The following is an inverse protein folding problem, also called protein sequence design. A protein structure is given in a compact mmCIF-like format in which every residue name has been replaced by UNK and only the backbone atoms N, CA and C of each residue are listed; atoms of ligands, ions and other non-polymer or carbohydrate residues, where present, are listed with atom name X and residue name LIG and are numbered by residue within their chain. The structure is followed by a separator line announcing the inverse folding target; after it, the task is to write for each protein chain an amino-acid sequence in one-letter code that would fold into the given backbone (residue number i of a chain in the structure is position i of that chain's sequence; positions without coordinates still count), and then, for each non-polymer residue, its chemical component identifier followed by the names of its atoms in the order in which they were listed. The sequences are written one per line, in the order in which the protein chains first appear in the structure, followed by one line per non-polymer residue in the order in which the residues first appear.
data_IF_590973894881
#
_entry.id   IF_590973894881
#
_cell.length_a   1.000
_cell.length_b   1.000
_cell.length_c   1.000
_cell.angle_alpha   90.00
_cell.angle_beta   90.00
_cell.angle_gamma   90.00
#
_symmetry.space_group_name_H-M   'P 1'
#
loop_
_entity.id
_entity.type
_entity.pdbx_description
1 polymer ?
#
# COMPACT_ATOMS: atom_id res chain seq x y z
N UNK A 1 -23.12 7.34 2.13
CA UNK A 1 -24.14 8.26 1.85
C UNK A 1 -23.38 9.35 0.89
N UNK A 2 -23.77 9.80 0.01
CA UNK A 2 -23.45 10.87 -0.99
C UNK A 2 -23.73 12.42 -0.46
N UNK A 3 -22.82 13.25 -0.96
CA UNK A 3 -23.11 14.69 -0.51
C UNK A 3 -22.60 15.24 -1.72
N UNK A 4 -23.20 15.97 -2.58
CA UNK A 4 -22.97 16.58 -3.72
C UNK A 4 -23.31 17.97 -4.46
N UNK A 5 -22.69 18.67 -5.13
CA UNK A 5 -22.57 19.79 -5.62
C UNK A 5 -22.49 20.22 -6.72
N UNK A 6 -22.83 20.13 -7.51
CA UNK A 6 -22.71 20.43 -8.74
C UNK A 6 -22.84 21.64 -9.58
N UNK A 7 -21.76 22.00 -10.27
CA UNK A 7 -21.18 23.15 -11.17
C UNK A 7 -21.85 22.96 -12.47
N UNK A 8 -21.18 22.04 -13.24
CA UNK A 8 -21.57 21.87 -14.38
C UNK A 8 -21.52 20.17 -14.81
N UNK A 9 -22.60 20.08 -15.77
CA UNK A 9 -22.92 18.69 -16.37
C UNK A 9 -24.26 18.30 -15.57
N UNK A 10 -25.12 16.93 -15.61
CA UNK A 10 -26.39 16.85 -15.19
C UNK A 10 -25.48 15.92 -13.92
N UNK A 11 -26.40 16.11 -12.65
CA UNK A 11 -26.14 14.97 -11.74
C UNK A 11 -26.94 13.82 -12.10
N UNK A 12 -26.29 12.20 -11.84
CA UNK A 12 -26.83 10.82 -11.87
C UNK A 12 -27.74 10.28 -10.60
N UNK A 13 -27.05 11.45 -9.49
CA UNK A 13 -27.05 10.87 -8.00
C UNK A 13 -27.39 12.04 -7.09
N UNK A 14 -28.63 11.36 -6.47
CA UNK A 14 -28.94 12.85 -5.67
C UNK A 14 -28.36 12.73 -3.92
N UNK A 15 -28.25 13.81 -3.00
CA UNK A 15 -27.94 13.80 -1.81
C UNK A 15 -28.43 12.87 -1.12
N UNK A 16 -27.68 11.52 -0.22
CA UNK A 16 -27.91 10.84 0.46
C UNK A 16 -28.03 9.43 -0.24
N UNK A 17 -27.75 8.90 -1.85
CA UNK A 17 -28.01 8.01 -2.52
C UNK A 17 -26.99 6.65 -1.60
N UNK A 18 -26.64 5.96 -2.28
CA UNK A 18 -26.00 5.28 -2.52
C UNK A 18 -25.39 4.80 -3.39
N UNK A 19 -24.15 4.21 -3.90
CA UNK A 19 -23.35 4.38 -4.62
C UNK A 19 -22.43 3.26 -5.11
N UNK A 20 -22.12 3.06 -5.81
CA UNK A 20 -21.05 1.45 -6.04
C UNK A 20 -19.64 2.46 -6.68
N UNK A 21 -18.41 1.56 -6.47
CA UNK A 21 -17.32 2.02 -7.19
C UNK A 21 -17.35 1.86 -8.59
N UNK A 22 -16.84 3.43 -9.25
CA UNK A 22 -17.01 3.13 -11.19
C UNK A 22 -18.41 3.50 -11.73
N UNK A 23 -18.79 4.27 -10.76
CA UNK A 23 -20.73 4.74 -11.12
C UNK A 23 -20.35 6.06 -11.44
N UNK A 24 -21.60 6.73 -12.50
CA UNK A 24 -21.13 7.65 -12.92
C UNK A 24 -22.29 8.63 -12.09
N UNK A 25 -20.99 9.58 -11.30
CA UNK A 25 -21.75 10.83 -10.24
C UNK A 25 -22.83 11.65 -11.33
N UNK A 26 -21.64 12.59 -12.42
CA UNK A 26 -22.42 13.66 -12.86
C UNK A 26 -21.93 13.35 -14.46
N UNK A 27 -22.98 13.46 -15.70
CA UNK A 27 -22.17 13.46 -16.64
C UNK A 27 -22.52 14.44 -17.58
N UNK A 28 -21.26 15.00 -18.42
CA UNK A 28 -21.21 16.08 -19.25
C UNK A 28 -22.28 16.20 -20.12
N UNK A 29 -22.69 15.10 -20.59
CA UNK A 29 -23.64 15.30 -21.91
C UNK A 29 -25.53 16.01 -21.21
N UNK A 30 -25.10 16.96 -21.70
CA UNK A 30 -26.67 17.74 -21.05
C UNK A 30 -27.53 17.72 -22.14
N UNK A 31 -28.49 16.96 -22.33
CA UNK A 31 -29.63 17.45 -22.78
C UNK A 31 -30.81 18.47 -22.86
N UNK A 32 -30.12 19.16 -24.74
CA UNK A 32 -31.13 20.54 -24.95
C UNK A 32 -32.78 19.56 -25.16
N UNK A 33 -33.70 20.04 -24.93
CA UNK A 33 -34.57 20.09 -25.10
C UNK A 33 -35.53 20.67 -25.94
N UNK A 34 -36.58 19.87 -26.66
CA UNK A 34 -37.54 21.08 -27.74
C UNK A 34 -38.75 21.29 -26.87
N UNK A 35 -39.73 22.31 -27.64
CA UNK A 35 -40.54 22.68 -26.73
C UNK A 35 -41.81 21.25 -26.64
N UNK A 36 -41.71 20.23 -26.80
CA UNK A 36 -42.29 19.10 -27.17
C UNK A 36 -41.56 18.01 -25.98
N UNK A 37 -40.59 18.55 -25.19
CA UNK A 37 -40.08 17.92 -24.48
C UNK A 37 -39.23 16.67 -24.52
N UNK A 38 -38.85 16.58 -26.56
CA UNK A 38 -37.99 15.58 -26.84
C UNK A 38 -36.62 15.88 -27.32
N UNK A 39 -35.91 15.71 -26.63
CA UNK A 39 -34.09 15.69 -27.66
C UNK A 39 -34.08 16.38 -28.25
N UNK A 40 -33.35 17.42 -28.54
CA UNK A 40 -32.81 18.33 -29.58
C UNK A 40 -31.61 18.18 -29.89
N UNK A 41 -30.32 18.05 -28.70
CA UNK A 41 -29.10 18.24 -29.30
C UNK A 41 -28.34 18.21 -27.74
N UNK A 42 -27.60 17.02 -28.14
CA UNK A 42 -26.60 16.97 -26.77
C UNK A 42 -24.81 18.16 -26.58
N UNK A 43 -25.24 19.30 -25.61
CA UNK A 43 -24.28 20.05 -25.24
C UNK A 43 -23.17 19.16 -24.35
N UNK A 44 -21.92 18.80 -24.82
CA UNK A 44 -21.04 18.36 -24.49
C UNK A 44 -20.29 19.42 -23.17
N UNK A 45 -20.28 19.24 -21.51
CA UNK A 45 -19.58 20.48 -20.84
C UNK A 45 -19.05 19.63 -20.06
N UNK A 46 -17.43 19.87 -19.70
CA UNK A 46 -16.97 19.21 -18.59
C UNK A 46 -18.05 19.53 -17.36
N UNK A 47 -17.82 18.51 -16.68
CA UNK A 47 -18.15 17.68 -16.39
C UNK A 47 -17.52 18.02 -14.67
N UNK A 48 -18.62 19.11 -13.89
CA UNK A 48 -17.79 19.40 -12.69
C UNK A 48 -18.65 19.78 -11.18
N UNK A 49 -18.36 18.92 -10.32
CA UNK A 49 -18.77 19.00 -9.23
C UNK A 49 -18.21 18.46 -7.82
N UNK A 50 -18.40 19.03 -6.74
CA UNK A 50 -17.22 18.58 -5.67
C UNK A 50 -18.53 17.45 -4.80
N UNK A 51 -18.11 16.48 -4.87
CA UNK A 51 -18.48 14.84 -4.16
C UNK A 51 -17.75 14.52 -3.31
N UNK A 52 -18.59 14.30 -1.78
CA UNK A 52 -17.88 13.49 -0.70
C UNK A 52 -19.12 12.86 -0.73
N UNK A 53 -17.91 11.77 0.04
CA UNK A 53 -18.45 9.91 -0.04
C UNK A 53 -18.73 9.57 1.47
N UNK A 54 -19.32 9.40 2.08
CA UNK A 54 -19.06 8.52 3.40
C UNK A 54 -19.52 7.40 3.09
N UNK A 55 -18.81 6.48 3.79
CA UNK A 55 -18.82 5.11 4.00
C UNK A 55 -18.00 4.51 5.09
N UNK A 56 -18.10 3.10 5.12
CA UNK A 56 -17.48 2.11 6.20
C UNK A 56 -16.58 1.64 5.88
N UNK A 57 -15.43 1.64 6.29
CA UNK A 57 -14.31 0.92 6.09
C UNK A 57 -13.18 -0.63 7.08
N UNK A 58 -13.39 -1.28 6.71
CA UNK A 58 -13.29 -2.24 8.01
C UNK A 58 -11.43 -2.63 7.41
N UNK A 59 -10.84 -2.56 9.27
CA UNK A 59 -9.61 -2.78 8.98
C UNK A 59 -9.68 -4.39 10.28
N UNK A 60 -8.78 -5.55 9.60
CA UNK A 60 -8.56 -6.54 10.56
C UNK A 60 -7.19 -6.81 10.02
N UNK A 61 -6.72 -7.03 11.20
CA UNK A 61 -5.26 -7.78 11.50
C UNK A 61 -5.00 -8.48 12.29
N UNK A 62 -3.83 -9.48 12.07
CA UNK A 62 -3.97 -10.74 13.14
C UNK A 62 -2.45 -10.25 13.51
N UNK A 63 -1.68 -11.01 15.30
CA UNK A 63 -0.10 -11.28 15.69
C UNK A 63 -0.43 -12.46 15.97
N UNK A 64 -0.07 -13.80 15.47
CA UNK A 64 0.16 -15.02 16.18
C UNK A 64 0.45 -14.72 17.13
N UNK A 65 0.55 -15.46 18.83
CA UNK A 65 0.97 -15.66 20.36
C UNK A 65 2.31 -16.05 20.06
N UNK A 66 3.11 -16.71 18.90
CA UNK A 66 4.02 -17.53 19.06
C UNK A 66 5.02 -16.80 17.81
N UNK A 67 6.03 -16.60 18.17
CA UNK A 67 7.41 -15.67 16.61
C UNK A 67 8.40 -16.45 17.08
N UNK A 68 8.53 -16.92 15.95
CA UNK A 68 10.51 -17.38 15.65
C UNK A 68 11.17 -16.28 15.69
N UNK A 69 12.16 -15.88 16.91
CA UNK A 69 12.83 -15.26 16.72
C UNK A 69 14.64 -15.45 16.66
N UNK A 70 15.00 -15.09 15.67
CA UNK A 70 16.85 -15.36 15.53
C UNK A 70 17.47 -14.43 16.59
N UNK A 71 17.92 -15.85 17.61
CA UNK A 71 19.17 -15.20 18.38
C UNK A 71 20.44 -15.68 18.22
N UNK A 72 20.98 -14.67 17.84
CA UNK A 72 22.83 -14.94 17.49
C UNK A 72 23.48 -15.81 18.75
N UNK A 73 23.73 -16.82 18.39
CA UNK A 73 25.03 -17.49 19.78
C UNK A 73 26.61 -16.44 20.34
N UNK A 74 26.47 -15.58 19.18
CA UNK A 74 27.70 -15.04 19.03
C UNK A 74 28.45 -15.60 18.62
N UNK A 75 28.75 -16.51 18.19
CA UNK A 75 29.84 -17.90 17.22
C UNK A 75 29.73 -17.20 15.73
N UNK A 76 30.97 -16.01 15.85
CA UNK A 76 31.15 -15.59 14.13
C UNK A 76 32.26 -16.31 13.40
N UNK A 77 32.04 -16.83 11.97
CA UNK A 77 33.63 -17.35 11.14
C UNK A 77 33.89 -16.32 10.11
N UNK A 78 34.71 -16.25 10.01
CA UNK A 78 35.34 -15.06 8.91
C UNK A 78 35.77 -15.57 7.77
N UNK A 79 35.42 -15.76 6.89
CA UNK A 79 36.41 -15.66 5.65
C UNK A 79 36.78 -14.81 4.60
N UNK A 80 38.02 -14.74 3.93
CA UNK A 80 38.57 -13.65 3.07
C UNK A 80 37.91 -14.26 1.88
N UNK A 81 37.38 -13.17 1.15
CA UNK A 81 38.15 -13.53 -0.77
C UNK A 81 38.90 -12.30 -1.43
N UNK A 82 39.30 -12.53 -2.58
CA UNK A 82 39.67 -11.72 -3.18
C UNK A 82 38.97 -12.33 -4.70
N UNK A 83 38.26 -10.96 -5.44
CA UNK A 83 37.87 -10.78 -6.23
C UNK A 83 38.57 -10.07 -7.43
N UNK A 84 38.99 -10.54 -8.50
CA UNK A 84 40.05 -10.27 -9.59
C UNK A 84 38.69 -10.20 -11.08
N UNK A 85 38.25 -8.97 -11.35
CA UNK A 85 37.46 -8.63 -12.52
C UNK A 85 36.33 -9.92 -11.89
N UNK A 86 35.71 -10.95 -13.10
CA UNK A 86 34.50 -11.08 -13.01
C UNK A 86 34.79 -12.78 -11.99
N UNK A 87 35.86 -13.10 -11.71
CA UNK A 87 36.61 -14.18 -10.74
C UNK A 87 36.99 -13.96 -9.92
N UNK A 88 36.22 -14.60 -8.71
CA UNK A 88 35.90 -14.98 -7.33
C UNK A 88 37.31 -15.65 -6.65
N UNK A 89 38.09 -15.42 -6.05
CA UNK A 89 39.21 -16.73 -5.12
C UNK A 89 38.60 -16.87 -3.78
N UNK A 90 38.40 -17.98 -3.02
CA UNK A 90 38.01 -18.17 -1.74
C UNK A 90 38.04 -19.52 -1.56
N UNK A 91 38.74 -19.26 -0.43
CA UNK A 91 39.50 -20.55 0.53
C UNK A 91 38.25 -21.47 0.56
N UNK A 92 38.01 -23.21 0.13
CA UNK A 92 37.10 -23.93 0.18
C UNK A 92 37.26 -24.50 1.93
N UNK A 93 36.17 -24.24 2.26
CA UNK A 93 35.96 -24.76 3.57
C UNK A 93 34.13 -25.10 3.67
N UNK A 94 34.13 -25.82 4.63
CA UNK A 94 32.86 -26.82 4.70
C UNK A 94 31.70 -25.80 5.59
N UNK A 95 30.74 -26.13 5.27
CA UNK A 95 29.94 -25.33 5.95
C UNK A 95 29.86 -24.57 7.67
N UNK A 96 30.02 -23.67 7.64
CA UNK A 96 31.02 -23.00 9.23
C UNK A 96 29.65 -23.30 9.90
N UNK A 97 28.22 -23.19 9.64
CA UNK A 97 27.12 -23.53 10.61
C UNK A 97 25.61 -24.36 10.17
N UNK A 98 24.98 -24.54 10.79
CA UNK A 98 23.90 -25.24 10.42
C UNK A 98 22.59 -24.18 10.11
N UNK A 99 22.46 -23.21 10.57
CA UNK A 99 22.14 -22.08 10.44
C UNK A 99 23.18 -20.60 10.70
N UNK A 100 22.59 -20.14 9.37
CA UNK A 100 23.89 -19.27 10.05
C UNK A 100 22.99 -17.39 8.66
N UNK A 101 23.40 -16.32 9.28
CA UNK A 101 23.36 -15.26 8.44
C UNK A 101 24.75 -15.06 7.36
N UNK A 102 25.43 -14.64 6.87
CA UNK A 102 26.00 -14.26 6.00
C UNK A 102 26.03 -12.15 6.00
N UNK A 103 26.86 -11.79 6.49
CA UNK A 103 27.42 -10.40 6.01
C UNK A 103 28.63 -10.34 5.18
N UNK A 104 28.34 -9.30 4.09
CA UNK A 104 29.57 -9.35 3.08
C UNK A 104 30.32 -8.04 3.30
N UNK A 105 31.21 -8.13 3.47
CA UNK A 105 32.40 -6.67 3.85
C UNK A 105 33.04 -6.70 2.59
N UNK A 106 32.79 -5.80 1.47
CA UNK A 106 33.29 -5.34 0.49
C UNK A 106 34.26 -4.27 0.50
N UNK A 107 35.62 -4.68 0.30
CA UNK A 107 36.66 -3.03 0.28
C UNK A 107 37.61 -3.01 -0.96
N UNK A 108 37.51 -1.87 -1.28
CA UNK A 108 38.54 -1.64 -2.86
C UNK A 108 39.66 -0.73 -2.29
N UNK A 109 40.56 -0.92 -2.48
CA UNK A 109 41.65 -0.07 -1.59
C UNK A 109 42.04 0.83 -2.71
N UNK A 110 41.39 2.16 -2.32
CA UNK A 110 41.98 3.40 -3.04
C UNK A 110 43.02 3.09 -4.06
N UNK A 111 44.42 2.30 -3.81
CA UNK A 111 45.60 2.83 -4.75
C UNK A 111 45.16 1.67 -5.61
N UNK A 112 44.86 0.76 -5.94
CA UNK A 112 43.70 -0.08 -6.48
C UNK A 112 42.81 0.59 -7.79
N UNK A 113 42.27 1.25 -7.04
CA UNK A 113 41.17 2.14 -7.54
C UNK A 113 42.16 3.08 -8.92
N UNK A 114 42.78 3.81 -8.02
CA UNK A 114 43.59 4.92 -8.98
C UNK A 114 44.32 4.07 -10.32
N UNK A 115 45.22 3.09 -9.90
CA UNK A 115 45.71 2.20 -11.13
C UNK A 115 44.96 1.47 -12.19
N UNK A 116 43.18 1.48 -11.86
CA UNK A 116 42.20 1.11 -12.81
C UNK A 116 42.12 -0.33 -12.45
N UNK A 117 42.84 -1.11 -11.40
CA UNK A 117 43.10 -2.42 -11.11
C UNK A 117 41.40 -2.91 -10.93
N UNK A 118 40.66 -4.24 -11.38
CA UNK A 118 39.77 -4.34 -11.05
C UNK A 118 39.70 -5.46 -9.88
N UNK A 119 40.58 -5.15 -8.70
CA UNK A 119 40.99 -5.71 -7.76
C UNK A 119 40.05 -5.36 -6.81
N UNK A 120 39.31 -6.49 -6.07
CA UNK A 120 38.60 -6.41 -4.91
C UNK A 120 38.51 -7.31 -3.52
N UNK A 121 38.54 -6.81 -2.04
CA UNK A 121 38.86 -8.18 -0.98
C UNK A 121 37.89 -8.10 -0.03
N UNK A 122 37.72 -8.74 0.01
CA UNK A 122 36.04 -8.72 1.05
C UNK A 122 36.75 -9.95 1.79
N UNK A 123 35.11 -9.94 2.90
CA UNK A 123 35.59 -11.23 4.05
C UNK A 123 33.50 -10.94 3.81
N UNK A 124 33.32 -12.38 3.83
CA UNK A 124 32.16 -13.26 4.82
C UNK A 124 32.36 -13.90 5.95
N UNK A 125 31.25 -12.96 6.95
CA UNK A 125 31.32 -12.98 8.36
C UNK A 125 29.92 -14.18 8.18
N UNK A 126 30.26 -15.08 8.69
CA UNK A 126 29.22 -15.96 9.03
C UNK A 126 28.44 -15.89 10.46
N UNK A 127 27.22 -15.47 11.13
CA UNK A 127 26.90 -15.44 12.03
C UNK A 127 25.95 -16.34 12.57
N UNK A 128 26.27 -17.57 13.48
CA UNK A 128 25.21 -18.26 13.66
C UNK A 128 24.09 -18.03 14.70
N UNK A 129 23.07 -18.42 14.36
CA UNK A 129 21.92 -18.09 15.31
C UNK A 129 20.65 -19.71 15.18
N UNK A 130 20.15 -19.32 16.20
CA UNK A 130 19.14 -20.37 16.61
C UNK A 130 17.91 -19.87 16.39
N UNK A 131 16.62 -20.06 16.05
CA UNK A 131 15.38 -19.82 16.02
C UNK A 131 14.74 -20.33 17.43
N UNK A 132 14.44 -19.49 18.39
CA UNK A 132 13.51 -19.66 19.48
C UNK A 132 12.35 -18.92 19.75
N UNK A 133 11.75 -20.08 19.79
CA UNK A 133 10.05 -19.47 19.98
C UNK A 133 9.82 -18.94 21.28
N UNK A 134 9.18 -17.89 20.90
CA UNK A 134 9.05 -16.84 21.68
C UNK A 134 7.27 -16.36 22.04
N UNK A 135 6.73 -16.24 22.93
CA UNK A 135 5.40 -15.61 22.81
C UNK A 135 5.23 -14.22 23.62
N UNK A 136 3.93 -13.65 23.07
CA UNK A 136 4.17 -12.21 23.63
C UNK A 136 3.21 -11.77 24.96
N UNK A 137 3.89 -11.19 25.46
CA UNK A 137 2.45 -10.67 26.15
C UNK A 137 1.60 -10.08 26.19
N UNK A 138 0.81 -10.29 26.72
CA UNK A 138 -0.95 -9.07 25.82
C UNK A 138 -0.65 -7.66 26.15
N UNK A 139 0.46 -7.05 26.49
CA UNK A 139 1.16 -5.58 26.73
C UNK A 139 1.64 -5.37 25.06
N UNK A 140 2.70 -6.10 25.22
CA UNK A 140 3.47 -6.08 23.24
C UNK A 140 2.54 -6.38 22.64
N UNK A 141 1.60 -7.53 22.43
CA UNK A 141 0.81 -7.29 21.60
C UNK A 141 0.21 -6.53 21.36
N UNK A 142 -0.64 -5.92 22.84
CA UNK A 142 -1.32 -4.73 22.26
C UNK A 142 -0.60 -3.84 21.17
N UNK A 143 0.56 -3.22 22.54
CA UNK A 143 1.45 -2.18 21.70
C UNK A 143 1.43 -2.59 20.09
N UNK A 144 1.83 -3.83 19.75
CA UNK A 144 2.05 -4.02 18.39
C UNK A 144 0.90 -4.07 17.34
N UNK A 145 0.10 -4.54 17.74
CA UNK A 145 -1.76 -3.90 17.46
C UNK A 145 -1.75 -2.89 17.20
N UNK A 146 -1.47 -1.94 18.02
CA UNK A 146 -1.93 -0.58 17.84
C UNK A 146 -0.85 0.31 17.26
N UNK A 147 0.23 -0.04 17.25
CA UNK A 147 1.45 0.41 16.02
C UNK A 147 0.55 0.11 14.65
N UNK A 148 -0.03 -1.12 14.19
CA UNK A 148 -0.62 -1.75 13.24
C UNK A 148 -1.54 -0.57 13.00
N UNK A 149 -2.08 -0.62 13.83
CA UNK A 149 -3.60 0.17 13.40
C UNK A 149 -3.26 1.86 13.45
N UNK A 150 -2.18 2.55 14.24
CA UNK A 150 -1.79 3.59 13.39
C UNK A 150 -1.08 3.95 12.40
N UNK A 151 -0.74 3.07 11.67
CA UNK A 151 0.49 3.06 10.39
C UNK A 151 -1.22 2.80 9.19
N UNK A 152 -2.27 2.33 9.69
CA UNK A 152 -3.63 2.41 9.26
C UNK A 152 -3.87 3.76 8.52
N UNK A 153 -4.85 4.71 10.29
CA UNK A 153 -4.84 5.74 10.09
C UNK A 153 -4.06 6.34 9.76
N UNK A 154 -3.04 6.56 9.58
CA UNK A 154 -2.23 7.63 9.28
C UNK A 154 -2.48 7.47 7.84
N UNK A 155 -2.34 6.46 6.91
CA UNK A 155 -2.81 6.10 5.76
C UNK A 155 -4.08 6.73 5.18
N UNK A 156 -5.13 6.97 6.38
CA UNK A 156 -6.16 7.67 5.90
C UNK A 156 -6.18 9.25 5.78
N UNK A 157 -4.76 9.57 6.68
CA UNK A 157 -5.33 10.65 7.05
C UNK A 157 -3.99 11.60 5.56
N UNK A 158 -3.30 10.49 5.47
CA UNK A 158 -2.21 11.10 4.68
C UNK A 158 -2.98 11.37 2.70
N UNK A 159 -4.58 10.65 2.58
CA UNK A 159 -5.23 11.20 1.44
C UNK A 159 -6.36 11.66 1.75
N UNK A 160 -6.04 12.24 2.89
CA UNK A 160 -7.30 13.42 3.13
C UNK A 160 -8.46 13.06 3.86
N UNK A 161 -8.39 11.84 3.74
CA UNK A 161 -9.80 11.06 3.90
C UNK A 161 -9.86 11.31 5.69
N UNK A 162 -11.00 11.68 5.99
CA UNK A 162 -11.64 12.12 7.82
C UNK A 162 -12.44 11.13 8.17
N UNK A 163 -11.69 10.52 9.21
CA UNK A 163 -12.92 9.98 10.16
C UNK A 163 -14.10 10.06 11.23
N UNK A 164 -14.81 10.02 10.87
CA UNK A 164 -16.13 10.42 11.66
C UNK A 164 -16.34 9.73 12.81
N UNK A 165 -16.34 8.27 12.62
CA UNK A 165 -16.93 7.40 13.92
C UNK A 165 -15.29 6.18 13.89
N UNK A 166 -15.25 5.54 15.13
CA UNK A 166 -14.19 4.56 14.85
C UNK A 166 -14.87 3.54 16.15
N UNK A 167 -14.85 2.80 15.96
CA UNK A 167 -14.75 1.20 16.77
C UNK A 167 -13.94 0.45 16.48
N UNK A 168 -12.95 -0.20 17.71
CA UNK A 168 -11.56 -1.39 17.35
C UNK A 168 -11.84 -1.81 18.19
N UNK A 169 -12.01 -3.04 17.78
CA UNK A 169 -12.03 -4.18 19.29
C UNK A 169 -10.90 -4.80 18.97
N UNK A 170 -10.16 -5.33 19.71
CA UNK A 170 -9.34 -6.76 20.19
C UNK A 170 -10.09 -7.94 20.83
N UNK A 171 -9.77 -8.91 20.16
CA UNK A 171 -10.08 -10.37 20.52
C UNK A 171 -9.08 -11.35 20.32
N UNK A 172 -9.41 -12.31 20.86
CA UNK A 172 -8.59 -13.43 20.68
C UNK A 172 -8.92 -14.82 19.80
N UNK A 173 -8.27 -14.84 19.25
CA UNK A 173 -8.39 -16.55 18.45
C UNK A 173 -7.79 -17.39 18.75
N UNK A 174 -8.03 -18.73 18.50
CA UNK A 174 -7.33 -19.98 18.68
C UNK A 174 -5.83 -20.16 19.09
N UNK A 175 -5.08 -19.15 18.30
CA UNK A 175 -3.74 -18.91 17.95
C UNK A 175 -2.82 -17.41 18.14
N UNK A 176 -4.24 -16.51 18.19
CA UNK A 176 -3.35 -15.40 17.92
C UNK A 176 -4.50 -14.55 18.39
N UNK A 177 -3.93 -13.09 18.35
CA UNK A 177 -4.74 -12.28 18.97
C UNK A 177 -5.03 -11.17 17.62
N UNK A 178 -6.05 -11.24 17.27
CA UNK A 178 -6.67 -10.39 16.19
C UNK A 178 -7.33 -8.88 16.56
N UNK A 179 -7.19 -7.88 15.74
CA UNK A 179 -7.58 -6.55 15.96
C UNK A 179 -8.70 -6.22 14.72
N UNK A 180 -10.02 -5.79 15.22
CA UNK A 180 -11.37 -5.69 14.17
C UNK A 180 -11.36 -4.30 14.48
N UNK A 181 -11.01 -3.10 13.57
CA UNK A 181 -11.51 -2.11 13.25
C UNK A 181 -12.78 -1.58 12.64
N UNK A 182 -14.02 -0.88 12.87
CA UNK A 182 -15.02 -0.73 11.75
C UNK A 182 -14.77 1.19 11.92
N UNK A 183 -14.23 2.03 10.30
CA UNK A 183 -14.40 3.40 10.78
C UNK A 183 -15.78 3.50 9.77
N UNK A 184 -16.37 4.56 10.19
CA UNK A 184 -17.18 4.81 9.41
C UNK A 184 -16.03 6.75 8.91
N UNK A 185 -16.04 6.78 7.57
CA UNK A 185 -15.37 7.58 6.37
C UNK A 185 -16.17 8.76 6.17
N UNK A 186 -14.86 9.93 5.16
CA UNK A 186 -15.56 10.86 5.05
C UNK A 186 -14.37 11.49 4.23
N UNK A 187 -14.75 10.62 2.64
CA UNK A 187 -13.71 11.33 1.65
C UNK A 187 -14.48 12.01 0.25
N UNK A 188 -13.40 13.41 -0.15
CA UNK A 188 -13.83 13.67 -1.19
C UNK A 188 -13.45 12.90 -2.27
N UNK A 189 -14.71 12.63 -3.10
CA UNK A 189 -13.95 11.46 -4.64
C UNK A 189 -14.30 12.85 -6.01
N UNK A 190 -14.26 12.33 -7.15
CA UNK A 190 -14.50 12.57 -8.28
C UNK A 190 -12.79 12.89 -9.06
N UNK A 191 -12.67 11.72 -10.38
CA UNK A 191 -11.97 11.32 -10.88
C UNK A 191 -12.81 11.63 -12.40
N UNK A 192 -12.36 12.74 -13.23
CA UNK A 192 -12.88 13.03 -14.18
C UNK A 192 -12.04 11.98 -15.39
N UNK A 193 -13.28 11.74 -16.02
CA UNK A 193 -13.43 10.53 -17.45
C UNK A 193 -13.67 10.85 -18.28
N UNK A 194 -13.34 10.43 -19.74
CA UNK A 194 -13.31 10.84 -20.91
C UNK A 194 -15.19 10.63 -21.48
N UNK A 195 -15.74 11.30 -21.61
CA UNK A 195 -17.00 11.35 -22.42
C UNK A 195 -17.12 10.90 -23.86
N UNK A 196 -17.89 9.65 -24.39
CA UNK A 196 -17.57 9.34 -25.15
C UNK A 196 -18.53 10.32 -26.18
N UNK A 197 -18.31 11.19 -27.22
CA UNK A 197 -18.87 11.79 -28.37
C UNK A 197 -19.40 10.83 -29.42
N UNK A 198 -20.79 10.42 -29.18
CA UNK A 198 -21.81 10.08 -30.27
C UNK A 198 -21.47 11.33 -31.40
N UNK A 199 -21.01 10.95 -32.70
CA UNK A 199 -20.81 11.42 -33.55
C UNK A 199 -22.10 11.61 -34.46
N UNK A 200 -23.66 12.15 -34.24
CA UNK A 200 -24.71 12.23 -34.64
C UNK A 200 -24.29 12.39 -36.54
N UNK A 201 -24.59 11.12 -36.96
CA UNK A 201 -24.12 10.83 -38.47
C UNK A 201 -25.26 12.17 -39.61
N UNK A 202 -24.31 12.65 -40.22
CA UNK A 202 -24.89 13.73 -41.73
C UNK A 202 -25.32 12.56 -42.28
N UNK A 203 -26.37 12.01 -42.32
CA UNK A 203 -27.24 11.62 -43.89
C UNK A 203 -28.07 12.27 -44.40
N UNK A 204 -28.71 13.48 -44.33
CA UNK A 204 -29.71 13.87 -45.34
C UNK A 204 -29.03 13.89 -47.18
N UNK A 205 -29.66 12.72 -47.89
CA UNK A 205 -29.95 13.06 -49.16
C UNK A 205 -30.47 13.60 -49.95
#
# INVERSE_FOLDING_TARGET
MVSIIVRSGVPKVAAGDTVEAGSVLVEGKVPIYNEDATVKEYLYVDADADIVLEHTMEFTDELPFDYVRKEYTGREKSRYYVRFGDREWKMPQERPFLVYDSVIRESRPLILEKLSVPVYTGSYTYREYQNVEHTYTQEEAKEKLKEKLMVFLAGLEEKGIQIIEKDVRINTNASAWVISGQFVVRENVGESAATQKESGGETLK
#
